data_IF_112410280731
#
_entry.id   IF_112410280731
#
_cell.length_a   1.000
_cell.length_b   1.000
_cell.length_c   1.000
_cell.angle_alpha   90.00
_cell.angle_beta   90.00
_cell.angle_gamma   90.00
#
_symmetry.space_group_name_H-M   'P 1'
#
loop_
_entity.id
_entity.type
_entity.pdbx_description
1 polymer ?
#
# COMPACT_ATOMS: atom_id res chain seq x y z
N UNK A 1 43.87 38.73 22.06
CA UNK A 1 45.05 38.36 23.13
C UNK A 1 43.80 38.96 24.25
N UNK A 2 43.55 37.96 24.81
CA UNK A 2 42.35 38.05 25.72
C UNK A 2 42.81 38.39 27.13
N UNK A 3 41.95 39.61 27.51
CA UNK A 3 42.55 40.20 28.97
C UNK A 3 42.67 39.34 30.23
N UNK A 4 43.19 39.00 31.60
CA UNK A 4 42.95 38.11 32.33
C UNK A 4 41.88 39.02 33.15
N UNK A 5 40.76 37.89 33.90
CA UNK A 5 39.97 38.43 34.65
C UNK A 5 40.08 38.33 35.98
N UNK A 6 40.16 39.64 36.76
CA UNK A 6 40.69 39.33 38.43
C UNK A 6 39.03 39.36 39.03
N UNK A 7 39.20 38.28 39.96
CA UNK A 7 37.98 38.17 40.39
C UNK A 7 38.18 38.44 42.53
N UNK A 8 37.23 38.88 42.55
CA UNK A 8 37.76 39.27 44.18
C UNK A 8 36.27 39.03 44.99
N UNK A 9 36.54 39.17 46.39
CA UNK A 9 35.25 39.08 46.85
C UNK A 9 34.80 37.51 47.06
N UNK A 10 35.76 36.49 46.56
CA UNK A 10 35.02 35.03 46.75
C UNK A 10 33.96 34.46 45.26
N UNK A 11 34.16 35.17 44.65
CA UNK A 11 33.50 35.24 43.42
C UNK A 11 34.27 33.60 42.81
N UNK A 12 33.62 32.93 42.32
CA UNK A 12 33.82 31.66 41.54
C UNK A 12 33.81 31.78 40.17
N UNK A 13 34.59 31.57 39.36
CA UNK A 13 34.18 31.50 37.88
C UNK A 13 33.77 29.59 37.23
N UNK A 14 32.42 29.53 36.91
CA UNK A 14 32.23 28.56 36.61
C UNK A 14 31.89 28.67 34.80
N UNK A 15 32.67 27.72 33.99
CA UNK A 15 32.49 28.26 32.54
C UNK A 15 31.50 27.17 32.08
N UNK A 16 30.75 27.90 31.43
CA UNK A 16 28.87 27.65 30.87
C UNK A 16 29.09 27.45 29.78
N UNK A 17 30.62 27.53 29.22
CA UNK A 17 30.58 26.32 27.60
C UNK A 17 30.64 25.22 27.98
N UNK A 18 30.30 23.95 27.22
CA UNK A 18 30.55 22.83 27.09
C UNK A 18 31.74 23.01 26.68
N UNK A 19 33.07 21.78 27.17
CA UNK A 19 34.59 21.84 26.91
C UNK A 19 34.51 21.21 25.52
N UNK A 20 35.28 21.39 24.81
CA UNK A 20 35.27 20.69 23.32
C UNK A 20 36.39 19.15 23.41
N UNK A 21 36.53 18.71 24.34
CA UNK A 21 36.47 17.34 24.95
C UNK A 21 35.01 16.58 24.91
N UNK A 22 34.11 17.49 25.91
CA UNK A 22 33.09 16.86 25.73
C UNK A 22 32.35 16.90 24.83
N UNK A 23 32.32 17.95 23.69
CA UNK A 23 31.64 18.28 22.84
C UNK A 23 31.89 16.82 21.81
N UNK A 24 33.10 16.41 21.62
CA UNK A 24 33.50 15.32 20.97
C UNK A 24 33.46 13.85 21.13
N UNK A 25 33.66 13.96 22.73
CA UNK A 25 32.83 12.56 23.40
C UNK A 25 31.13 12.46 23.03
N UNK A 26 30.51 13.62 23.22
CA UNK A 26 28.65 13.22 22.97
C UNK A 26 28.69 12.85 20.82
N UNK A 27 29.41 13.71 20.17
CA UNK A 27 29.48 13.05 19.15
C UNK A 27 30.04 11.92 18.94
N UNK A 28 31.02 11.25 19.48
CA UNK A 28 31.57 10.20 19.31
C UNK A 28 30.96 8.96 19.41
N UNK A 29 29.76 9.39 20.77
CA UNK A 29 28.77 8.22 21.51
C UNK A 29 27.89 7.94 20.15
N UNK A 30 27.24 8.96 19.37
CA UNK A 30 26.02 9.51 18.92
C UNK A 30 26.71 8.53 17.36
N UNK A 31 27.80 8.84 17.04
CA UNK A 31 28.17 7.85 16.03
C UNK A 31 28.45 6.63 15.90
N UNK A 32 28.80 6.18 17.78
CA UNK A 32 28.93 4.70 17.85
C UNK A 32 27.08 4.15 18.13
N UNK A 33 26.14 4.87 18.02
CA UNK A 33 24.59 4.60 18.19
C UNK A 33 24.09 4.12 16.63
N UNK A 34 24.32 4.74 15.93
CA UNK A 34 24.15 4.82 14.39
C UNK A 34 25.18 3.49 13.74
N UNK A 35 26.23 3.49 13.93
CA UNK A 35 27.10 2.23 13.65
C UNK A 35 26.13 0.70 14.36
N UNK A 36 26.04 0.71 15.14
CA UNK A 36 25.34 -0.19 15.63
C UNK A 36 24.25 -0.51 15.43
N UNK A 37 23.00 0.62 15.01
CA UNK A 37 21.71 0.57 14.48
C UNK A 37 21.73 0.41 12.81
N UNK A 38 22.68 0.67 12.56
CA UNK A 38 23.24 -0.02 11.04
C UNK A 38 23.62 -1.33 10.53
N UNK A 39 24.52 -1.89 11.67
CA UNK A 39 24.40 -3.76 12.06
C UNK A 39 23.35 -4.19 12.40
N UNK A 40 22.48 -4.05 12.78
CA UNK A 40 21.09 -4.33 13.41
C UNK A 40 20.01 -4.26 11.47
N UNK A 41 20.47 -3.40 10.85
CA UNK A 41 19.74 -2.86 9.92
C UNK A 41 18.54 -2.32 10.36
N UNK A 42 18.97 -1.51 11.44
CA UNK A 42 18.05 0.04 11.67
C UNK A 42 18.41 1.08 10.78
N UNK A 43 17.65 1.99 10.11
CA UNK A 43 18.13 3.11 10.27
C UNK A 43 18.17 4.38 11.31
N UNK A 44 19.03 4.83 11.12
CA UNK A 44 19.61 6.09 12.39
C UNK A 44 18.62 6.98 12.69
N UNK A 45 17.86 7.67 11.73
CA UNK A 45 16.88 8.26 11.56
C UNK A 45 15.56 7.70 12.86
N UNK A 46 15.59 6.82 13.02
CA UNK A 46 14.68 5.97 14.34
C UNK A 46 14.57 6.18 15.82
N UNK A 47 16.47 6.62 15.75
CA UNK A 47 17.01 6.06 16.75
C UNK A 47 17.17 7.72 17.71
N UNK A 48 16.19 8.69 17.21
CA UNK A 48 15.78 10.49 18.10
C UNK A 48 17.02 11.37 18.00
N UNK A 49 18.18 10.79 17.51
CA UNK A 49 19.17 11.33 17.55
C UNK A 49 18.83 13.03 16.83
N UNK A 50 19.55 14.01 17.14
CA UNK A 50 19.01 15.11 17.25
C UNK A 50 19.86 15.48 16.03
N UNK A 51 19.03 16.05 14.71
CA UNK A 51 19.56 16.78 13.48
C UNK A 51 19.03 15.55 12.30
N UNK A 52 19.17 14.42 12.43
CA UNK A 52 18.70 12.86 11.69
C UNK A 52 17.14 13.09 11.72
N UNK A 53 16.59 13.24 11.82
CA UNK A 53 14.87 13.73 11.94
C UNK A 53 14.44 14.85 11.30
N UNK A 54 13.48 14.34 10.10
CA UNK A 54 12.22 15.44 9.65
C UNK A 54 11.32 14.36 9.60
N UNK A 55 9.99 14.81 9.93
CA UNK A 55 8.87 14.18 9.79
C UNK A 55 8.55 13.58 8.26
N UNK A 56 9.12 13.51 7.32
CA UNK A 56 9.11 13.07 6.11
C UNK A 56 10.20 11.99 6.13
N UNK A 57 11.39 12.31 6.50
CA UNK A 57 12.14 11.36 6.66
C UNK A 57 12.34 9.79 7.96
N UNK A 58 11.53 10.19 9.09
CA UNK A 58 11.37 8.94 9.68
C UNK A 58 10.02 8.74 9.28
N UNK A 59 9.24 8.88 8.63
CA UNK A 59 8.43 8.12 7.63
C UNK A 59 8.71 6.83 6.78
N UNK A 60 9.66 7.58 5.88
CA UNK A 60 10.52 6.95 5.06
C UNK A 60 11.32 5.94 5.58
N UNK A 61 12.04 6.46 6.73
CA UNK A 61 12.37 5.24 7.55
C UNK A 61 12.45 4.32 8.03
N UNK A 62 11.11 4.38 8.61
CA UNK A 62 9.95 2.93 9.13
C UNK A 62 9.98 2.52 8.34
N UNK A 63 9.45 2.68 7.04
CA UNK A 63 9.15 1.80 5.97
C UNK A 63 10.28 1.12 5.51
N UNK A 64 11.73 1.45 5.15
CA UNK A 64 13.10 1.37 4.93
C UNK A 64 13.17 0.46 5.82
N UNK A 65 12.66 0.25 7.09
CA UNK A 65 13.12 -0.92 8.96
C UNK A 65 12.50 -2.01 7.98
N UNK A 66 10.98 -1.86 7.68
CA UNK A 66 10.11 -3.17 7.19
C UNK A 66 10.96 -3.86 6.58
N UNK A 67 10.94 -2.87 5.26
CA UNK A 67 11.33 -3.87 3.59
C UNK A 67 12.33 -4.17 3.78
N UNK A 68 13.17 -3.84 4.87
CA UNK A 68 14.80 -4.34 4.20
C UNK A 68 15.42 -5.18 5.69
N UNK A 69 14.40 -5.22 6.53
CA UNK A 69 14.95 -5.39 8.01
C UNK A 69 14.07 -6.47 8.48
N UNK A 70 12.60 -6.15 8.86
CA UNK A 70 11.70 -7.13 9.26
C UNK A 70 10.89 -7.79 8.62
N UNK A 71 10.57 -7.62 7.48
CA UNK A 71 9.80 -8.56 6.47
C UNK A 71 10.68 -9.67 5.94
N UNK A 72 11.93 -9.21 5.81
CA UNK A 72 12.94 -10.54 5.33
C UNK A 72 13.59 -11.41 6.66
N UNK A 73 13.43 -10.56 7.58
CA UNK A 73 13.46 -12.13 8.81
C UNK A 73 12.25 -12.91 9.32
N UNK A 74 11.17 -11.77 9.00
CA UNK A 74 9.77 -12.90 9.08
C UNK A 74 9.42 -13.60 8.39
N UNK A 75 10.12 -13.41 6.78
CA UNK A 75 9.80 -14.21 5.69
C UNK A 75 11.01 -15.46 5.92
N UNK A 76 12.18 -15.45 6.78
CA UNK A 76 13.09 -16.67 6.97
C UNK A 76 12.45 -17.23 7.91
N UNK A 77 12.05 -16.54 9.16
CA UNK A 77 11.23 -17.45 10.53
C UNK A 77 10.07 -18.70 9.64
N UNK A 78 9.03 -17.57 8.49
CA UNK A 78 8.14 -18.44 8.16
C UNK A 78 8.33 -19.68 7.59
N UNK A 79 9.34 -19.97 6.33
CA UNK A 79 9.67 -20.13 5.47
C UNK A 79 10.41 -21.43 6.49
N UNK A 80 11.30 -21.18 7.42
CA UNK A 80 11.94 -22.35 8.39
C UNK A 80 10.65 -23.26 8.58
N UNK A 81 9.60 -22.51 9.66
CA UNK A 81 8.46 -23.22 10.40
C UNK A 81 7.25 -23.46 8.98
N UNK A 82 7.38 -23.29 7.76
CA UNK A 82 6.98 -23.86 7.01
C UNK A 82 7.58 -25.54 6.29
N UNK A 83 8.79 -25.31 6.49
CA UNK A 83 10.10 -26.77 6.28
C UNK A 83 9.32 -27.95 7.35
N UNK A 84 9.54 -26.94 9.07
CA UNK A 84 8.94 -28.14 10.05
C UNK A 84 8.08 -28.51 9.78
N UNK A 85 7.02 -27.69 9.65
CA UNK A 85 5.47 -28.41 9.19
C UNK A 85 4.85 -29.00 8.54
N UNK A 86 5.77 -29.02 7.24
CA UNK A 86 5.38 -29.78 6.12
C UNK A 86 5.42 -31.66 5.80
N UNK A 87 5.76 -31.97 6.48
CA UNK A 87 6.05 -33.47 6.70
C UNK A 87 4.24 -33.96 7.52
N UNK A 88 3.96 -32.87 8.49
CA UNK A 88 2.86 -33.39 8.95
C UNK A 88 1.72 -32.71 8.26
N UNK A 89 1.70 -31.58 7.62
CA UNK A 89 0.47 -31.00 7.25
C UNK A 89 0.16 -31.03 5.70
N UNK A 90 0.73 -31.55 5.02
CA UNK A 90 1.16 -31.86 3.64
C UNK A 90 2.28 -30.81 3.05
N UNK A 91 2.74 -31.18 1.71
CA UNK A 91 3.73 -30.60 1.03
C UNK A 91 3.21 -28.87 0.32
N UNK A 92 1.69 -28.79 0.63
CA UNK A 92 0.97 -27.72 0.00
C UNK A 92 0.85 -26.60 1.30
N UNK A 93 1.45 -26.88 2.35
CA UNK A 93 1.22 -26.22 3.34
C UNK A 93 2.77 -24.54 3.46
N UNK A 94 1.99 -23.99 3.49
CA UNK A 94 2.84 -22.55 3.38
C UNK A 94 2.54 -21.60 4.59
N UNK A 95 3.31 -21.01 5.72
CA UNK A 95 3.26 -20.13 6.06
C UNK A 95 3.98 -18.71 5.48
N UNK A 96 2.66 -17.88 5.29
CA UNK A 96 3.20 -16.65 4.64
C UNK A 96 2.74 -15.43 5.74
N UNK A 97 3.47 -14.56 5.16
CA UNK A 97 3.62 -12.60 5.86
C UNK A 97 2.42 -11.83 5.53
N UNK A 98 1.03 -11.83 6.07
CA UNK A 98 0.24 -10.99 5.86
C UNK A 98 0.87 -9.38 5.99
N UNK A 99 1.24 -8.95 4.31
CA UNK A 99 1.76 -7.71 4.25
C UNK A 99 0.69 -6.95 4.95
N UNK A 100 -1.07 -6.76 4.39
CA UNK A 100 -1.84 -6.06 4.19
C UNK A 100 -2.09 -5.30 6.14
N UNK A 101 -1.51 -6.16 6.66
CA UNK A 101 -1.94 -5.54 8.27
C UNK A 101 -1.10 -4.85 8.41
N UNK A 102 0.27 -4.15 7.53
CA UNK A 102 1.01 -4.14 8.34
C UNK A 102 0.81 -2.00 7.68
N UNK A 103 0.46 -1.40 8.89
CA UNK A 103 0.66 0.52 8.87
C UNK A 103 1.45 0.84 7.50
N UNK A 104 2.66 0.35 8.41
CA UNK A 104 3.97 0.93 7.55
C UNK A 104 4.22 1.09 6.35
N UNK A 105 3.17 0.05 5.31
CA UNK A 105 3.17 -0.29 3.87
C UNK A 105 1.75 0.43 3.91
N UNK A 106 0.88 0.96 4.23
CA UNK A 106 -0.63 1.46 3.81
C UNK A 106 -0.49 2.30 2.51
N UNK A 107 0.67 3.36 2.64
CA UNK A 107 0.75 4.38 1.13
C UNK A 107 1.09 3.87 0.38
N UNK A 108 1.99 2.70 0.29
CA UNK A 108 2.51 1.80 -0.95
C UNK A 108 1.15 1.19 -1.45
N UNK A 109 0.76 0.23 -0.31
CA UNK A 109 -1.02 -0.45 -1.14
C UNK A 109 -1.99 0.31 -1.72
N UNK A 110 -2.13 1.49 -0.94
CA UNK A 110 -2.53 2.26 -1.58
C UNK A 110 -2.26 2.98 -3.15
N UNK A 111 -1.07 2.99 -2.98
CA UNK A 111 -0.52 3.94 -4.17
C UNK A 111 -0.28 2.43 -5.47
N UNK A 112 -0.53 1.40 -5.09
CA UNK A 112 -0.73 0.28 -5.94
C UNK A 112 -2.06 0.29 -6.55
N UNK A 113 -2.74 0.50 -5.34
CA UNK A 113 -4.66 0.32 -5.86
C UNK A 113 -4.75 1.18 -6.75
N UNK A 114 -4.49 2.59 -6.68
CA UNK A 114 -4.43 3.69 -7.37
C UNK A 114 -4.08 3.02 -9.21
N UNK A 115 -3.30 2.65 -9.28
CA UNK A 115 -2.27 2.27 -10.22
C UNK A 115 -3.05 1.26 -10.65
N UNK A 116 -3.54 0.18 -10.14
CA UNK A 116 -4.16 -0.86 -10.13
C UNK A 116 -5.51 -0.68 -11.07
N UNK A 117 -6.28 0.48 -10.66
CA UNK A 117 -7.65 0.70 -10.47
C UNK A 117 -7.56 1.76 -11.76
N UNK A 118 -6.43 2.34 -12.18
CA UNK A 118 -6.08 3.39 -13.32
C UNK A 118 -6.11 2.30 -14.39
N UNK A 119 -5.53 1.38 -14.45
CA UNK A 119 -5.14 0.56 -15.59
C UNK A 119 -6.21 0.33 -16.20
N UNK A 120 -6.82 0.86 -17.64
CA UNK A 120 -7.77 0.44 -18.40
C UNK A 120 -7.45 -0.68 -19.31
N UNK A 121 -6.20 -1.74 -19.42
CA UNK A 121 -5.79 -2.47 -20.10
C UNK A 121 -6.31 -4.08 -19.64
N UNK A 122 -5.97 -3.82 -18.27
CA UNK A 122 -6.05 -5.37 -17.55
C UNK A 122 -7.58 -5.65 -17.39
N UNK A 123 -7.53 -6.60 -16.86
CA UNK A 123 -8.62 -7.39 -16.50
C UNK A 123 -9.24 -7.75 -15.40
N UNK A 124 -11.00 -7.34 -14.73
CA UNK A 124 -10.68 -7.81 -13.32
C UNK A 124 -10.17 -8.43 -12.29
N UNK A 125 -9.57 -9.91 -13.20
CA UNK A 125 -9.01 -10.98 -12.01
C UNK A 125 -7.36 -10.38 -12.12
N UNK A 126 -6.99 -9.86 -13.07
CA UNK A 126 -5.81 -9.74 -12.65
C UNK A 126 -5.68 -8.01 -11.94
N UNK A 127 -6.83 -7.41 -12.00
CA UNK A 127 -6.43 -6.36 -10.97
C UNK A 127 -6.66 -6.82 -9.38
N UNK A 128 -7.67 -7.84 -9.34
CA UNK A 128 -7.84 -8.73 -8.29
C UNK A 128 -6.76 -9.46 -7.28
N UNK A 129 -5.76 -10.10 -8.40
CA UNK A 129 -4.27 -10.70 -8.41
C UNK A 129 -3.16 -10.00 -8.09
N UNK A 130 -2.95 -8.79 -8.38
CA UNK A 130 -2.36 -8.06 -8.47
C UNK A 130 -2.51 -7.00 -7.34
N UNK A 131 -4.09 -7.16 -6.14
CA UNK A 131 -4.32 -6.54 -4.73
C UNK A 131 -4.30 -7.32 -4.27
N UNK A 132 -4.08 -8.59 -4.30
CA UNK A 132 -3.58 -9.91 -3.65
C UNK A 132 -5.27 -10.32 -2.59
N UNK A 133 -6.21 -10.09 -4.01
CA UNK A 133 -7.38 -10.63 -3.84
C UNK A 133 -7.43 -12.20 -4.56
N UNK A 134 -8.15 -13.13 -4.47
CA UNK A 134 -8.83 -13.77 -5.18
C UNK A 134 -9.37 -13.98 -6.80
N UNK A 135 -9.19 -14.25 -7.49
CA UNK A 135 -9.96 -14.23 -8.71
C UNK A 135 -11.13 -14.87 -8.23
N UNK A 136 -12.28 -14.31 -9.26
CA UNK A 136 -13.40 -14.57 -9.10
C UNK A 136 -13.71 -16.31 -9.75
N UNK A 137 -14.81 -16.93 -9.18
CA UNK A 137 -14.82 -18.22 -9.69
C UNK A 137 -15.38 -18.04 -11.65
N UNK A 138 -14.95 -18.94 -12.05
CA UNK A 138 -15.55 -18.88 -13.19
C UNK A 138 -17.04 -19.16 -13.94
N UNK A 139 -17.89 -19.43 -13.24
CA UNK A 139 -19.45 -19.32 -13.25
C UNK A 139 -19.52 -18.12 -13.10
N UNK A 140 -19.28 -16.59 -12.69
CA UNK A 140 -19.71 -15.20 -11.92
C UNK A 140 -19.50 -14.81 -14.11
N UNK A 141 -18.53 -15.08 -14.71
CA UNK A 141 -18.36 -14.89 -16.30
C UNK A 141 -17.31 -13.21 -16.01
N UNK A 142 -17.29 -12.74 -14.82
CA UNK A 142 -17.02 -10.99 -14.94
C UNK A 142 -15.52 -10.75 -14.71
N UNK A 143 -14.95 -11.91 -14.28
CA UNK A 143 -13.32 -11.74 -13.95
C UNK A 143 -12.29 -11.03 -15.40
N UNK A 144 -12.85 -12.19 -16.12
CA UNK A 144 -12.17 -12.35 -17.45
C UNK A 144 -12.21 -10.89 -18.65
N UNK A 145 -13.24 -9.86 -18.02
CA UNK A 145 -13.55 -8.78 -18.67
C UNK A 145 -12.96 -7.60 -18.32
N UNK A 146 -12.73 -6.64 -19.47
CA UNK A 146 -12.30 -5.42 -18.94
C UNK A 146 -13.12 -4.33 -18.96
N UNK A 147 -13.52 -3.45 -18.10
CA UNK A 147 -14.49 -2.25 -17.84
C UNK A 147 -14.04 -0.98 -18.23
N UNK A 148 -14.23 -0.24 -19.22
CA UNK A 148 -14.05 1.09 -19.86
C UNK A 148 -14.73 2.09 -18.63
N UNK A 149 -14.59 3.20 -18.95
CA UNK A 149 -14.98 4.56 -17.50
C UNK A 149 -16.03 4.85 -17.94
N UNK A 150 -16.68 4.65 -19.01
CA UNK A 150 -18.00 5.02 -19.36
C UNK A 150 -18.84 4.14 -19.21
N UNK A 151 -20.02 4.38 -17.50
CA UNK A 151 -20.61 4.00 -17.01
C UNK A 151 -20.57 2.32 -16.66
N UNK A 152 -19.03 1.59 -16.50
CA UNK A 152 -18.54 0.16 -15.68
C UNK A 152 -19.39 -1.23 -17.00
N UNK A 153 -19.52 -0.73 -18.24
CA UNK A 153 -19.89 -1.84 -19.06
C UNK A 153 -18.75 -2.52 -19.52
N UNK A 154 -18.85 -3.71 -19.47
CA UNK A 154 -17.05 -4.61 -20.07
C UNK A 154 -17.41 -4.19 -21.83
N UNK A 155 -16.24 -3.98 -21.88
CA UNK A 155 -15.65 -3.97 -23.43
C UNK A 155 -15.55 -5.03 -23.95
N UNK A 156 -16.67 -5.89 -24.39
CA UNK A 156 -17.27 -6.93 -25.33
C UNK A 156 -17.13 -6.10 -26.58
N UNK A 157 -16.43 -7.33 -27.55
CA UNK A 157 -16.35 -6.71 -28.86
C UNK A 157 -18.01 -7.00 -29.52
N UNK A 158 -19.05 -7.53 -29.04
CA UNK A 158 -20.49 -7.35 -29.20
C UNK A 158 -20.95 -6.58 -28.72
N UNK A 159 -21.84 -5.39 -29.68
CA UNK A 159 -22.57 -4.32 -29.35
C UNK A 159 -23.43 -4.82 -28.92
N UNK A 160 -24.25 -4.25 -27.12
CA UNK A 160 -25.33 -4.89 -26.65
C UNK A 160 -26.12 -4.54 -27.44
N UNK A 161 -27.08 -6.11 -27.12
CA UNK A 161 -28.39 -5.99 -28.33
C UNK A 161 -29.35 -4.93 -28.11
N UNK A 162 -29.86 -4.20 -29.11
CA UNK A 162 -30.51 -3.22 -28.66
C UNK A 162 -31.49 -4.07 -28.10
N UNK A 163 -32.58 -3.09 -27.31
CA UNK A 163 -33.53 -3.76 -26.15
C UNK A 163 -34.60 -4.39 -26.90
N UNK A 164 -34.98 -5.61 -26.96
CA UNK A 164 -36.11 -6.13 -27.76
C UNK A 164 -37.04 -5.57 -26.97
N UNK A 165 -37.96 -4.63 -27.70
CA UNK A 165 -38.71 -4.21 -27.87
C UNK A 165 -40.27 -5.19 -27.40
N UNK A 166 -40.71 -4.21 -26.28
CA UNK A 166 -41.92 -4.91 -26.02
C UNK A 166 -42.62 -4.44 -26.77
N UNK A 167 -43.41 -5.72 -27.60
CA UNK A 167 -44.72 -5.11 -28.70
C UNK A 167 -45.42 -4.14 -28.16
N UNK A 168 -45.49 -3.25 -29.06
CA UNK A 168 -46.47 -2.05 -28.72
C UNK A 168 -47.81 -2.91 -28.43
N UNK A 169 -48.55 -2.51 -27.45
CA UNK A 169 -50.20 -2.94 -27.94
C UNK A 169 -50.44 -1.95 -28.97
N UNK A 170 -51.05 -2.90 -30.28
CA UNK A 170 -52.00 -2.66 -31.11
C UNK A 170 -52.71 -1.75 -30.96
N UNK A 171 -52.50 -0.12 -31.05
CA UNK A 171 -53.46 0.67 -31.32
C UNK A 171 -54.05 0.15 -32.11
N UNK A 172 -55.79 0.22 -31.96
CA UNK A 172 -56.93 -0.08 -33.08
C UNK A 172 -57.29 1.12 -33.79
N UNK A 173 -57.09 0.66 -35.07
CA UNK A 173 -56.87 1.45 -36.37
C UNK A 173 -58.26 2.26 -36.24
N UNK A 174 -58.42 3.73 -36.53
CA UNK A 174 -59.74 4.59 -35.86
C UNK A 174 -60.26 4.43 -37.33
N UNK A 175 -60.23 4.13 -38.29
CA UNK A 175 -60.26 4.10 -39.46
C UNK A 175 -61.26 2.47 -39.98
N UNK A 176 -60.99 1.85 -39.60
CA UNK A 176 -61.84 0.12 -39.67
C UNK A 176 -62.68 1.23 -40.15
N UNK A 177 -63.43 0.65 -41.38
CA UNK A 177 -64.75 0.88 -42.36
C UNK A 177 -65.52 -0.36 -41.73
N UNK A 178 -67.15 0.77 -41.13
CA UNK A 178 -67.70 0.01 -41.06
C UNK A 178 -69.12 -0.15 -42.42
N UNK A 179 -68.16 -1.17 -43.45
CA UNK A 179 -69.22 -1.45 -44.45
C UNK A 179 -69.68 -3.06 -44.83
N UNK A 180 -69.70 -3.70 -44.34
CA UNK A 180 -70.71 -4.74 -44.82
C UNK A 180 -71.68 -5.21 -44.02
N UNK A 181 -72.95 -4.86 -43.71
CA UNK A 181 -74.49 -5.77 -43.66
C UNK A 181 -75.25 -4.95 -44.59
N UNK A 182 -75.68 -4.68 -45.68
CA UNK A 182 -76.67 -5.26 -46.28
C UNK A 182 -76.96 -5.68 -47.66
N UNK A 183 -77.65 -7.20 -47.24
CA UNK A 183 -78.50 -7.68 -48.59
C UNK A 183 -78.52 -9.10 -48.41
N UNK A 184 -79.94 -8.88 -47.98
CA UNK A 184 -80.91 -10.61 -48.06
C UNK A 184 -80.43 -11.54 -46.68
#
# INVERSE_FOLDING_TARGET
>A
AGRPLLLDGGLDWKPMSIAPKDMEYSEAKQQSARDIALAFGVPPQLLGIPGDNTYTNYSQAVRALYRQTVIPLVNHVCGSMTNFFAPTFGDDFTIVTDLDSLEALADERGELWKRVNDAKFITVDEKRFATGYEKYKEQEGIGGKIYGPLNEMPLTDEPPEPPQGGGEPGNPDPFADDTQDNAK
#
